data_IF_885753352118
#
_entry.id   IF_885753352118
#
_cell.length_a   1.000
_cell.length_b   1.000
_cell.length_c   1.000
_cell.angle_alpha   90.00
_cell.angle_beta   90.00
_cell.angle_gamma   90.00
#
_symmetry.space_group_name_H-M   'P 1'
#
loop_
_entity.id
_entity.type
_entity.pdbx_description
1 polymer ?
#
# COMPACT_ATOMS: atom_id res chain seq x y z
N UNK A 1 18.48 -3.86 21.42
CA UNK A 1 16.95 -3.83 21.11
C UNK A 1 16.32 -2.77 22.69
N UNK A 2 15.44 -2.25 22.55
CA UNK A 2 14.56 -1.87 23.40
C UNK A 2 13.92 -2.62 24.03
N UNK A 3 13.75 -2.81 25.64
CA UNK A 3 13.11 -3.24 26.10
C UNK A 3 11.40 -3.60 26.21
N UNK A 4 11.11 -4.15 25.21
CA UNK A 4 9.43 -4.10 24.76
C UNK A 4 9.30 -3.56 24.04
N UNK A 5 8.44 -2.43 23.00
CA UNK A 5 7.21 -2.06 22.83
C UNK A 5 6.18 -2.84 22.98
N UNK A 6 5.55 -2.96 24.25
CA UNK A 6 4.19 -3.73 24.10
C UNK A 6 3.46 -3.09 23.57
N UNK A 7 3.25 -2.32 22.51
CA UNK A 7 2.83 -1.74 21.45
C UNK A 7 2.77 -2.90 20.27
N UNK A 8 4.16 -2.90 20.42
CA UNK A 8 4.06 -3.78 19.02
C UNK A 8 3.42 -5.43 19.27
N UNK A 9 3.44 -6.16 20.48
CA UNK A 9 2.48 -7.06 20.77
C UNK A 9 1.35 -7.29 20.36
N UNK A 10 0.83 -5.80 20.83
CA UNK A 10 -0.60 -5.57 21.07
C UNK A 10 -1.60 -5.68 19.69
N UNK A 11 -0.38 -4.89 18.61
CA UNK A 11 -1.04 -4.16 17.57
C UNK A 11 -0.43 -4.91 16.32
N UNK A 12 1.20 -5.40 16.37
CA UNK A 12 1.78 -5.81 15.70
C UNK A 12 2.67 -4.55 14.94
N UNK A 13 2.80 -3.37 15.29
CA UNK A 13 3.41 -2.17 14.58
C UNK A 13 3.74 -1.42 16.23
N UNK A 14 4.79 -0.20 16.16
CA UNK A 14 5.06 0.52 17.19
C UNK A 14 4.31 1.70 16.85
N UNK A 15 3.87 1.96 18.17
CA UNK A 15 2.55 3.24 18.25
C UNK A 15 3.74 4.66 17.98
N UNK A 16 3.12 5.48 17.50
CA UNK A 16 3.75 7.13 17.87
C UNK A 16 4.71 6.77 17.31
N UNK A 17 6.32 7.69 17.63
CA UNK A 17 7.80 7.51 17.32
C UNK A 17 8.65 6.60 17.53
N UNK A 18 7.57 5.53 18.48
CA UNK A 18 9.07 4.35 18.62
C UNK A 18 9.09 3.73 17.40
N UNK A 19 10.66 2.84 17.63
CA UNK A 19 10.89 1.79 17.21
C UNK A 19 11.47 0.93 17.56
N UNK A 20 11.91 -0.46 16.96
CA UNK A 20 12.55 -1.35 17.86
C UNK A 20 13.70 -1.25 18.25
N UNK A 21 14.48 -0.44 18.10
CA UNK A 21 16.00 0.05 18.08
C UNK A 21 15.81 0.94 19.21
N UNK A 22 16.94 1.28 19.99
CA UNK A 22 17.31 2.18 20.93
C UNK A 22 17.43 3.57 20.48
N UNK A 23 17.47 4.63 20.85
CA UNK A 23 17.49 6.17 20.46
C UNK A 23 17.50 6.14 18.95
N UNK A 24 16.44 5.18 18.24
CA UNK A 24 16.05 5.70 16.92
C UNK A 24 14.64 5.64 16.72
N UNK A 25 14.01 6.84 16.13
CA UNK A 25 12.66 7.58 15.76
C UNK A 25 12.02 7.71 14.58
N UNK A 26 11.01 7.24 14.53
CA UNK A 26 10.24 7.88 13.05
C UNK A 26 9.73 9.04 13.35
N UNK A 27 9.46 9.39 11.98
CA UNK A 27 8.72 10.73 11.77
C UNK A 27 7.31 10.39 11.50
N UNK A 28 6.77 10.83 12.23
CA UNK A 28 5.29 10.58 12.15
C UNK A 28 4.21 11.14 11.16
N UNK A 29 3.50 10.21 10.50
CA UNK A 29 2.31 10.55 9.42
C UNK A 29 2.03 12.09 9.63
N UNK A 30 2.39 13.09 8.78
CA UNK A 30 1.68 14.23 8.17
C UNK A 30 2.97 14.95 8.94
N UNK A 31 4.24 14.86 9.76
CA UNK A 31 4.96 15.27 10.06
C UNK A 31 5.80 15.63 8.81
N UNK A 32 7.42 16.22 8.88
CA UNK A 32 8.25 16.79 8.11
C UNK A 32 9.92 17.27 9.14
N UNK A 33 11.02 16.83 9.00
CA UNK A 33 11.89 17.52 9.41
C UNK A 33 12.94 17.85 8.94
N UNK A 34 13.13 19.56 8.96
CA UNK A 34 13.96 20.30 8.89
C UNK A 34 15.07 20.37 9.41
N UNK A 35 16.03 20.67 8.50
CA UNK A 35 17.31 20.46 8.80
C UNK A 35 18.72 21.97 8.07
N UNK A 36 18.23 22.70 9.26
CA UNK A 36 19.11 23.95 8.38
C UNK A 36 20.33 24.33 9.53
N UNK A 37 21.31 24.73 8.79
CA UNK A 37 22.82 25.13 9.32
C UNK A 37 22.65 24.70 10.86
N UNK A 38 22.71 23.41 10.72
CA UNK A 38 23.22 22.42 11.76
C UNK A 38 21.81 22.22 12.91
N UNK A 39 21.08 22.98 12.81
CA UNK A 39 19.74 22.98 13.88
C UNK A 39 19.08 21.74 12.86
N UNK A 40 17.84 21.26 13.91
CA UNK A 40 16.58 20.31 13.33
C UNK A 40 15.74 20.70 14.45
N UNK A 41 14.90 20.83 13.35
CA UNK A 41 13.18 21.02 13.76
C UNK A 41 12.02 20.32 13.18
N UNK A 42 11.50 19.65 13.87
CA UNK A 42 10.22 18.63 13.61
C UNK A 42 9.02 19.51 13.62
N UNK A 43 8.34 19.13 12.62
CA UNK A 43 6.96 20.74 12.23
C UNK A 43 6.15 19.49 11.49
N UNK A 44 4.78 19.76 11.53
CA UNK A 44 3.48 19.40 11.10
C UNK A 44 2.72 20.12 10.26
N UNK A 45 2.62 19.20 9.08
CA UNK A 45 2.27 19.98 7.79
C UNK A 45 0.63 19.58 7.85
N UNK A 46 0.15 18.49 8.59
CA UNK A 46 -1.23 17.99 8.14
C UNK A 46 -1.22 17.04 9.41
N UNK A 47 -2.35 17.17 10.05
CA UNK A 47 -3.04 15.69 10.68
C UNK A 47 -4.45 15.32 10.38
N UNK A 48 -5.16 14.29 9.92
CA UNK A 48 -6.42 13.53 9.96
C UNK A 48 -7.20 14.45 10.31
N UNK A 49 -7.38 14.64 11.63
CA UNK A 49 -8.20 15.19 12.35
C UNK A 49 -8.65 16.68 12.91
N UNK A 50 -7.60 17.35 11.57
CA UNK A 50 -7.88 18.68 11.90
C UNK A 50 -8.59 19.91 10.97
N UNK A 51 -9.14 18.80 9.82
CA UNK A 51 -10.26 19.14 8.84
C UNK A 51 -11.05 18.13 9.15
N UNK A 52 -11.64 17.49 9.75
CA UNK A 52 -13.22 17.32 10.30
C UNK A 52 -14.21 17.98 9.59
N UNK A 53 -14.56 17.62 9.11
CA UNK A 53 -16.07 18.02 7.65
C UNK A 53 -16.86 17.40 8.53
N UNK A 54 -18.05 17.76 8.74
CA UNK A 54 -19.40 16.98 8.91
C UNK A 54 -19.94 17.19 7.39
N UNK A 55 -20.65 16.10 7.27
CA UNK A 55 -21.03 15.99 5.73
C UNK A 55 -23.02 15.56 6.02
N UNK A 56 -23.36 16.84 5.63
CA UNK A 56 -24.53 16.59 5.83
C UNK A 56 -25.39 16.50 4.37
N UNK A 57 -24.70 16.49 3.38
CA UNK A 57 -25.22 16.45 1.98
C UNK A 57 -25.72 14.76 1.60
N UNK A 58 -27.23 15.06 0.93
CA UNK A 58 -27.27 13.34 0.48
C UNK A 58 -26.53 12.55 -0.15
N UNK A 59 -26.75 11.51 -0.15
CA UNK A 59 -26.17 9.99 -1.13
C UNK A 59 -25.45 10.36 -1.99
N UNK A 60 -25.74 10.99 -3.06
CA UNK A 60 -25.74 11.28 -4.43
C UNK A 60 -24.81 11.99 -4.77
N UNK A 61 -24.49 13.10 -3.70
CA UNK A 61 -23.40 14.56 -3.89
C UNK A 61 -22.79 13.32 -3.24
N UNK A 62 -22.45 12.94 -2.20
CA UNK A 62 -21.38 12.44 -1.60
C UNK A 62 -20.61 11.23 -2.46
N UNK A 63 -21.51 10.52 -2.87
CA UNK A 63 -20.58 9.38 -4.39
C UNK A 63 -20.12 10.01 -5.51
N UNK A 64 -20.99 11.07 -5.84
CA UNK A 64 -19.85 11.97 -7.11
C UNK A 64 -18.62 12.80 -6.48
N UNK A 65 -19.02 13.60 -5.62
CA UNK A 65 -18.03 14.59 -5.14
C UNK A 65 -16.59 13.17 -4.65
N UNK A 66 -16.82 12.48 -4.40
CA UNK A 66 -16.30 11.31 -3.72
C UNK A 66 -15.20 10.48 -5.26
N UNK A 67 -16.15 10.11 -5.86
CA UNK A 67 -15.47 9.80 -7.38
C UNK A 67 -14.98 10.96 -7.91
N UNK A 68 -15.36 12.19 -7.64
CA UNK A 68 -14.08 13.15 -8.57
C UNK A 68 -12.77 13.02 -7.78
N UNK A 69 -12.62 12.94 -6.57
CA UNK A 69 -11.66 13.45 -5.35
C UNK A 69 -10.88 11.82 -5.59
N UNK A 70 -11.54 10.90 -6.24
CA UNK A 70 -10.85 9.80 -6.87
C UNK A 70 -9.98 9.74 -7.60
N UNK A 71 -10.78 9.87 -8.39
CA UNK A 71 -9.92 9.48 -10.00
C UNK A 71 -8.79 11.15 -9.72
N UNK A 72 -8.83 12.14 -9.44
CA UNK A 72 -8.25 13.19 -9.71
C UNK A 72 -6.44 12.87 -9.00
N UNK A 73 -7.28 11.87 -7.63
CA UNK A 73 -6.43 11.87 -6.96
C UNK A 73 -5.23 11.17 -7.39
N UNK A 74 -5.43 9.85 -8.19
CA UNK A 74 -5.19 8.66 -9.23
C UNK A 74 -4.35 9.37 -10.39
N UNK A 75 -5.08 10.13 -11.14
CA UNK A 75 -4.57 11.00 -12.54
C UNK A 75 -3.56 11.97 -12.20
N UNK A 76 -3.79 12.45 -11.13
CA UNK A 76 -2.48 13.20 -10.47
C UNK A 76 -0.90 12.61 -10.45
N UNK A 77 -1.14 11.19 -10.16
CA UNK A 77 -0.59 10.50 -9.22
C UNK A 77 0.69 10.15 -10.54
N UNK A 78 -0.63 9.15 -11.43
CA UNK A 78 -0.57 9.41 -13.41
C UNK A 78 0.35 10.20 -14.28
N UNK A 79 0.09 11.63 -13.67
CA UNK A 79 0.30 12.51 -14.62
C UNK A 79 2.02 12.84 -14.39
N UNK A 80 2.40 12.54 -12.55
CA UNK A 80 3.48 12.99 -12.22
C UNK A 80 4.58 11.68 -12.94
N UNK A 81 4.21 10.70 -13.15
CA UNK A 81 4.95 9.52 -13.71
C UNK A 81 5.63 9.84 -15.29
N UNK A 82 6.97 10.14 -15.13
CA UNK A 82 7.88 10.48 -15.81
C UNK A 82 8.42 8.94 -16.63
N UNK A 83 8.05 7.88 -16.65
CA UNK A 83 7.94 6.53 -17.09
C UNK A 83 6.87 5.58 -17.03
N UNK A 84 7.06 4.45 -17.81
CA UNK A 84 5.78 3.13 -17.73
C UNK A 84 5.95 2.92 -16.37
N UNK A 85 4.55 3.14 -15.75
CA UNK A 85 4.37 1.92 -14.96
C UNK A 85 3.29 1.03 -14.60
N UNK A 86 3.22 0.29 -13.10
CA UNK A 86 2.41 -0.92 -13.19
C UNK A 86 1.65 -0.05 -12.32
N UNK A 87 0.43 -1.41 -12.07
CA UNK A 87 -0.45 -1.66 -10.87
C UNK A 87 -0.52 -2.67 -10.76
N UNK A 88 -0.41 -3.00 -9.12
CA UNK A 88 -1.10 -4.13 -8.74
C UNK A 88 -2.55 -4.46 -8.50
N UNK A 89 -2.86 -5.48 -8.67
CA UNK A 89 -4.59 -5.83 -8.95
C UNK A 89 -5.01 -7.08 -8.01
N UNK A 90 -5.38 -7.54 -6.61
CA UNK A 90 -5.90 -8.79 -6.22
C UNK A 90 -6.79 -9.11 -6.40
N UNK A 91 -7.45 -8.59 -7.15
CA UNK A 91 -8.83 -8.63 -7.52
C UNK A 91 -10.35 -7.78 -6.83
N UNK A 92 -9.88 -7.07 -5.58
CA UNK A 92 -10.33 -6.45 -4.92
C UNK A 92 -10.52 -5.33 -5.48
N UNK A 93 -11.86 -4.53 -5.04
CA UNK A 93 -12.41 -3.17 -5.66
C UNK A 93 -11.52 -2.30 -5.99
N UNK A 94 -10.82 -2.16 -4.47
CA UNK A 94 -9.71 -0.91 -4.61
C UNK A 94 -9.10 -0.68 -5.64
N UNK A 95 -7.92 -2.21 -5.33
CA UNK A 95 -7.31 -2.18 -7.13
C UNK A 95 -7.53 -1.99 -7.96
N UNK A 96 -8.57 -2.91 -8.75
CA UNK A 96 -9.50 -2.81 -9.36
C UNK A 96 -9.46 -1.06 -10.05
N UNK A 97 -10.27 -0.43 -8.93
CA UNK A 97 -10.34 0.91 -9.02
C UNK A 97 -9.30 1.94 -9.72
N UNK A 98 -8.58 1.36 -8.94
CA UNK A 98 -6.81 2.19 -9.28
C UNK A 98 -6.33 1.91 -10.78
N UNK A 99 -6.57 0.43 -11.13
CA UNK A 99 -5.92 0.42 -12.54
C UNK A 99 -6.99 0.59 -13.85
N UNK A 100 -7.96 0.41 -13.01
CA UNK A 100 -8.97 1.05 -14.62
C UNK A 100 -8.75 2.43 -14.50
N UNK A 101 -8.75 3.33 -13.92
CA UNK A 101 -8.62 4.62 -13.97
C UNK A 101 -7.17 5.27 -14.38
N UNK A 102 -6.34 4.53 -14.01
CA UNK A 102 -5.17 5.25 -14.66
C UNK A 102 -4.25 4.28 -15.22
N UNK A 103 -4.98 3.34 -16.18
CA UNK A 103 -4.39 2.60 -17.18
C UNK A 103 -3.30 2.31 -17.15
N UNK A 104 -2.26 1.69 -16.10
CA UNK A 104 -1.21 1.05 -16.04
C UNK A 104 -0.53 0.15 -17.63
N UNK A 105 0.81 0.11 -17.80
CA UNK A 105 1.07 0.23 -19.24
C UNK A 105 1.38 -1.44 -18.63
N UNK A 106 1.60 -1.76 -16.80
CA UNK A 106 1.42 -3.23 -16.61
C UNK A 106 0.89 -3.63 -15.79
N UNK A 107 0.19 -4.67 -15.58
CA UNK A 107 -0.45 -5.10 -14.30
C UNK A 107 -0.06 -6.53 -13.78
N UNK A 108 -0.10 -6.60 -12.69
CA UNK A 108 0.77 -7.44 -11.63
C UNK A 108 -0.20 -8.09 -10.54
N UNK A 109 -0.35 -9.32 -10.53
CA UNK A 109 -0.54 -9.77 -9.65
C UNK A 109 -0.10 -10.56 -8.99
N UNK A 110 -0.26 -11.20 -7.35
CA UNK A 110 0.60 -12.26 -6.69
C UNK A 110 -0.30 -13.44 -6.49
N UNK A 111 -0.83 -14.69 -6.39
CA UNK A 111 -1.21 -16.24 -6.04
C UNK A 111 -0.53 -17.26 -5.75
N UNK A 112 -1.14 -18.12 -4.99
CA UNK A 112 -0.40 -19.09 -4.54
C UNK A 112 -1.42 -20.45 -5.08
N UNK A 113 -0.56 -21.51 -5.39
CA UNK A 113 -1.65 -22.79 -5.74
C UNK A 113 -2.07 -23.62 -4.72
N UNK A 114 -2.67 -22.62 -3.68
CA UNK A 114 -3.27 -23.26 -2.38
C UNK A 114 -4.56 -23.92 -2.37
N UNK A 115 -5.17 -23.09 -3.13
CA UNK A 115 -6.83 -23.89 -3.13
C UNK A 115 -7.37 -22.67 -3.63
N UNK A 116 -9.04 -23.22 -4.59
CA UNK A 116 -9.41 -21.94 -5.05
C UNK A 116 -10.67 -21.75 -3.94
N UNK A 117 -10.53 -21.24 -3.17
CA UNK A 117 -11.32 -20.85 -1.76
C UNK A 117 -11.07 -19.34 -2.04
N UNK A 118 -9.08 -19.28 -2.14
CA UNK A 118 -8.82 -17.60 -2.02
C UNK A 118 -8.15 -17.43 -3.24
N UNK A 119 -8.61 -17.67 -4.64
CA UNK A 119 -8.01 -17.75 -5.59
C UNK A 119 -8.72 -16.67 -6.29
N UNK A 120 -7.98 -15.21 -5.96
CA UNK A 120 -8.11 -13.80 -6.17
C UNK A 120 -8.07 -13.74 -7.85
N UNK A 121 -6.98 -14.34 -8.30
CA UNK A 121 -6.45 -14.44 -9.90
C UNK A 121 -7.86 -14.15 -10.70
N UNK A 122 -9.16 -14.99 -11.06
CA UNK A 122 -9.65 -15.04 -11.98
C UNK A 122 -10.53 -13.64 -11.72
N UNK A 123 -10.72 -12.57 -11.08
CA UNK A 123 -11.09 -10.93 -10.68
C UNK A 123 -10.12 -10.47 -11.56
N UNK A 124 -8.63 -10.62 -10.92
CA UNK A 124 -7.39 -9.96 -10.88
C UNK A 124 -7.18 -9.74 -12.89
N UNK A 125 -7.80 -11.31 -13.58
CA UNK A 125 -7.68 -11.66 -14.91
C UNK A 125 -9.14 -10.53 -15.67
N UNK A 126 -10.31 -10.44 -15.01
CA UNK A 126 -11.20 -9.49 -15.66
C UNK A 126 -10.77 -8.13 -15.66
N UNK A 127 -9.82 -7.56 -14.57
CA UNK A 127 -9.66 -6.35 -14.35
C UNK A 127 -8.38 -6.28 -15.83
N UNK A 128 -7.73 -7.01 -15.80
CA UNK A 128 -6.65 -6.95 -16.93
C UNK A 128 -7.56 -6.98 -18.50
N UNK A 129 -8.65 -8.05 -18.60
CA UNK A 129 -9.56 -7.64 -19.95
C UNK A 129 -9.97 -6.45 -19.95
N UNK A 130 -10.58 -5.80 -19.08
CA UNK A 130 -11.32 -5.08 -19.20
C UNK A 130 -10.30 -3.90 -19.45
N UNK A 131 -9.24 -3.92 -18.96
CA UNK A 131 -8.46 -2.40 -19.51
C UNK A 131 -7.31 -2.89 -20.88
N UNK A 132 -7.68 -4.19 -21.20
CA UNK A 132 -6.60 -4.42 -22.37
C UNK A 132 -5.38 -4.95 -22.24
N UNK A 133 -5.14 -5.15 -20.72
CA UNK A 133 -3.35 -5.24 -20.61
C UNK A 133 -3.21 -6.41 -20.19
N UNK A 134 -2.34 -7.48 -20.45
CA UNK A 134 -1.84 -8.69 -19.98
C UNK A 134 -1.40 -8.85 -18.80
N UNK A 135 -2.27 -9.88 -18.06
CA UNK A 135 -1.66 -9.84 -16.15
C UNK A 135 -0.05 -10.27 -16.08
N UNK A 136 0.30 -10.36 -15.40
CA UNK A 136 1.76 -10.80 -15.21
C UNK A 136 1.28 -11.32 -13.72
N UNK A 137 1.97 -12.63 -13.46
CA UNK A 137 1.53 -13.90 -12.46
C UNK A 137 2.55 -13.51 -11.60
N UNK A 138 2.80 -13.36 -10.33
CA UNK A 138 3.80 -14.30 -9.52
C UNK A 138 3.37 -15.02 -8.61
N UNK A 139 4.24 -15.90 -8.67
CA UNK A 139 3.91 -17.07 -8.13
C UNK A 139 4.83 -17.97 -6.86
N UNK A 140 4.79 -17.01 -5.90
CA UNK A 140 5.82 -17.63 -4.88
C UNK A 140 5.67 -18.93 -4.22
N UNK A 141 7.29 -19.31 -4.18
CA UNK A 141 6.83 -20.93 -3.79
C UNK A 141 7.42 -21.10 -2.17
N UNK A 142 7.70 -22.01 -1.05
CA UNK A 142 8.02 -22.46 -0.36
C UNK A 142 9.64 -22.13 -0.29
N UNK A 143 10.57 -22.54 -1.35
CA UNK A 143 11.59 -22.29 -1.37
C UNK A 143 11.66 -20.68 -1.65
N UNK A 144 11.35 -20.00 -2.15
CA UNK A 144 11.31 -18.47 -2.42
C UNK A 144 10.82 -17.91 -0.78
N UNK A 145 10.46 -18.20 -0.36
CA UNK A 145 10.71 -17.77 1.11
C UNK A 145 11.76 -18.00 1.71
N UNK A 146 12.00 -19.46 2.18
CA UNK A 146 12.91 -19.66 3.09
C UNK A 146 14.47 -18.45 2.56
N UNK A 147 14.33 -18.75 1.13
CA UNK A 147 15.63 -17.83 0.70
C UNK A 147 15.42 -16.02 0.60
N UNK A 148 14.05 -16.00 0.68
CA UNK A 148 14.20 -14.47 0.84
C UNK A 148 13.75 -14.11 2.30
N UNK A 149 13.50 -14.68 3.32
CA UNK A 149 13.17 -14.32 4.25
C UNK A 149 13.89 -13.14 4.88
N UNK A 150 15.12 -13.91 5.22
CA UNK A 150 16.28 -12.82 6.15
C UNK A 150 16.20 -11.68 5.38
N UNK A 151 16.64 -11.43 4.09
CA UNK A 151 16.72 -10.60 3.36
C UNK A 151 15.05 -9.55 3.54
N UNK A 152 13.55 -9.94 3.32
CA UNK A 152 12.70 -9.02 4.04
C UNK A 152 12.71 -8.40 5.40
N UNK A 153 13.37 -9.08 6.29
CA UNK A 153 13.82 -8.99 7.59
C UNK A 153 14.33 -7.95 7.89
N UNK A 154 15.88 -7.72 6.72
CA UNK A 154 16.96 -6.84 7.14
C UNK A 154 16.51 -5.96 6.34
N UNK A 155 15.66 -5.77 5.24
CA UNK A 155 14.50 -4.23 4.98
C UNK A 155 13.69 -3.83 5.54
N UNK A 156 13.59 -4.44 6.41
CA UNK A 156 11.64 -3.96 6.75
C UNK A 156 12.72 -3.35 8.39
N UNK A 157 13.31 -3.81 8.80
CA UNK A 157 13.52 -3.88 10.77
C UNK A 157 12.98 -3.85 11.69
N UNK A 158 12.55 -4.70 10.69
CA UNK A 158 10.99 -5.32 12.08
C UNK A 158 10.41 -7.05 11.64
N UNK A 159 9.48 -7.84 12.47
CA UNK A 159 9.35 -9.36 12.14
C UNK A 159 8.21 -8.82 11.07
N UNK A 160 8.26 -9.48 10.07
CA UNK A 160 7.88 -9.44 8.86
C UNK A 160 6.35 -10.29 9.22
N UNK A 161 5.32 -9.71 8.89
CA UNK A 161 3.97 -10.19 8.14
C UNK A 161 3.85 -11.09 6.84
N UNK A 162 3.16 -12.03 6.41
CA UNK A 162 2.82 -12.98 4.99
C UNK A 162 2.52 -11.32 3.80
N UNK A 163 1.91 -10.44 4.32
CA UNK A 163 1.64 -9.63 3.48
C UNK A 163 3.10 -8.76 3.16
N UNK A 164 4.00 -8.79 4.08
CA UNK A 164 5.29 -7.61 3.64
C UNK A 164 6.54 -8.59 2.96
N UNK A 165 6.09 -10.15 3.22
CA UNK A 165 6.86 -10.85 2.21
C UNK A 165 6.03 -10.70 0.61
N UNK A 166 5.12 -11.21 0.75
CA UNK A 166 4.38 -10.99 -0.29
C UNK A 166 4.50 -9.62 -1.09
N UNK A 167 4.49 -8.67 -0.68
CA UNK A 167 4.88 -7.27 -1.30
C UNK A 167 6.68 -7.24 -1.72
N UNK A 168 7.66 -7.47 -0.90
CA UNK A 168 9.13 -8.40 -1.50
C UNK A 168 8.98 -8.95 -2.70
N UNK A 169 8.24 -9.97 -3.11
CA UNK A 169 8.27 -11.04 -4.04
C UNK A 169 7.72 -10.38 -5.01
N UNK A 170 6.64 -9.87 -4.83
CA UNK A 170 5.76 -9.07 -6.29
C UNK A 170 7.15 -7.94 -6.83
N UNK A 171 7.63 -6.93 -5.67
CA UNK A 171 8.40 -5.80 -5.86
C UNK A 171 9.60 -6.03 -6.98
N UNK A 172 10.01 -7.27 -6.14
CA UNK A 172 11.69 -8.45 -6.79
C UNK A 172 11.21 -8.80 -8.29
N UNK A 173 9.88 -9.03 -8.73
CA UNK A 173 10.01 -8.88 -10.14
C UNK A 173 9.51 -7.81 -10.51
N UNK A 174 8.73 -7.32 -9.96
CA UNK A 174 8.10 -5.79 -10.96
C UNK A 174 9.40 -4.64 -11.42
N UNK A 175 10.12 -4.45 -10.34
CA UNK A 175 11.82 -4.08 -10.72
C UNK A 175 12.04 -4.19 -11.86
N UNK A 176 11.87 -4.93 -13.01
CA UNK A 176 12.57 -5.68 -14.19
C UNK A 176 11.82 -4.58 -15.09
N UNK A 177 10.82 -4.38 -14.94
CA UNK A 177 9.91 -3.79 -15.87
C UNK A 177 9.71 -2.12 -15.70
N UNK A 178 9.18 -1.86 -14.49
CA UNK A 178 8.73 -0.69 -14.16
C UNK A 178 9.59 0.31 -13.12
N UNK A 179 9.97 1.17 -13.14
CA UNK A 179 10.14 2.31 -11.52
C UNK A 179 8.47 2.83 -10.63
N UNK A 180 7.57 2.87 -11.11
CA UNK A 180 6.78 2.87 -10.34
C UNK A 180 5.27 2.19 -10.68
N UNK A 181 4.96 2.22 -9.38
CA UNK A 181 3.85 1.19 -9.26
C UNK A 181 2.34 1.72 -8.04
N UNK A 182 1.00 1.94 -8.81
CA UNK A 182 0.22 2.24 -7.96
C UNK A 182 -0.43 0.82 -7.06
N UNK A 183 -1.18 1.27 -6.32
CA UNK A 183 -1.77 0.49 -5.65
C UNK A 183 -3.24 1.06 -5.03
N UNK A 184 -3.87 -0.13 -4.19
CA UNK A 184 -5.08 0.25 -3.49
C UNK A 184 -4.91 0.29 -1.92
N UNK A 185 -3.60 0.61 -1.60
CA UNK A 185 -3.13 0.63 -0.60
C UNK A 185 -3.71 2.03 -0.07
N UNK A 186 -4.14 1.81 1.36
CA UNK A 186 -4.70 2.61 2.11
C UNK A 186 -6.44 2.91 2.15
N UNK A 187 -7.07 2.61 1.21
CA UNK A 187 -8.37 2.75 1.14
C UNK A 187 -9.28 1.70 2.46
N UNK A 188 -8.79 1.21 3.12
CA UNK A 188 -9.57 0.07 4.17
C UNK A 188 -9.17 1.04 5.16
N UNK A 189 -8.02 1.29 5.33
CA UNK A 189 -7.91 2.52 6.98
C UNK A 189 -8.67 3.61 6.60
N UNK A 190 -9.03 4.50 5.21
CA UNK A 190 -10.01 5.62 5.11
C UNK A 190 -11.32 5.27 5.06
N UNK A 191 -11.87 4.42 4.67
CA UNK A 191 -13.29 3.65 4.80
C UNK A 191 -13.88 2.93 5.29
N UNK A 192 -12.59 1.97 6.62
CA UNK A 192 -13.39 1.01 7.36
C UNK A 192 -13.72 -0.29 6.31
N UNK A 193 -12.60 -0.53 5.85
CA UNK A 193 -13.01 -1.92 4.74
C UNK A 193 -12.20 -3.48 5.73
N UNK A 194 -12.05 -3.03 6.89
CA UNK A 194 -11.17 -4.39 7.17
C UNK A 194 -11.98 -4.94 8.36
N UNK A 195 -12.50 -6.52 8.17
CA UNK A 195 -12.91 -7.30 9.15
C UNK A 195 -12.84 -6.65 10.28
N UNK A 196 -11.85 -6.43 10.85
CA UNK A 196 -11.50 -5.46 12.65
C UNK A 196 -12.38 -4.42 12.81
N UNK A 197 -12.95 -3.68 12.31
CA UNK A 197 -13.32 -2.63 12.31
C UNK A 197 -14.78 -2.58 12.62
N UNK A 198 -15.49 -3.82 12.64
CA UNK A 198 -16.91 -4.32 12.33
C UNK A 198 -16.56 -5.43 13.45
#
# INVERSE_FOLDING_TARGET
PNEKPVSYRAFEFTVGRETLFKNVYRIEPGDYLEICNGKTELKSYWKIWDDRIEIQDNEKKIVKDLTELIEDSILLRKKNCAHDFGCLVSGGVDSALVACISKPDFIYTLTYDISDDYNELPYAQMVADQIGQKLKIVRPTKQDYEENIKSVLYHLDMPATWTSFNLFMIMKKLKEDVKVILSGEGVDELFGGYHRYH
#
